data_IF_987984034401
#
_entry.id   IF_987984034401
#
_cell.length_a   1.000
_cell.length_b   1.000
_cell.length_c   1.000
_cell.angle_alpha   90.00
_cell.angle_beta   90.00
_cell.angle_gamma   90.00
#
_symmetry.space_group_name_H-M   'P 1'
#
loop_
_entity.id
_entity.type
_entity.pdbx_description
1 polymer ?
#
# COMPACT_ATOMS: atom_id res chain seq x y z
N UNK A 1 -6.39 39.77 5.60
CA UNK A 1 -4.91 39.42 4.83
C UNK A 1 -3.94 39.66 5.87
N UNK A 2 -4.14 39.92 7.74
CA UNK A 2 -2.79 39.92 8.41
C UNK A 2 -2.93 38.11 8.90
N UNK A 3 -3.87 37.45 9.08
CA UNK A 3 -3.85 36.38 9.14
C UNK A 3 -2.51 35.27 8.74
N UNK A 4 -2.56 35.41 7.09
CA UNK A 4 -1.64 34.41 6.06
C UNK A 4 0.01 35.08 6.49
N UNK A 5 -0.02 36.25 6.35
CA UNK A 5 1.50 36.69 6.76
C UNK A 5 2.04 35.96 7.86
N UNK A 6 1.03 35.67 9.25
CA UNK A 6 1.85 35.31 10.24
C UNK A 6 2.36 33.71 10.47
N UNK A 7 1.57 32.75 9.21
CA UNK A 7 1.60 31.68 8.82
C UNK A 7 3.01 31.36 8.17
N UNK A 8 4.00 32.33 7.32
CA UNK A 8 4.82 32.72 6.57
C UNK A 8 6.20 32.45 7.65
N UNK A 9 5.58 33.53 8.84
CA UNK A 9 7.14 33.41 10.16
C UNK A 9 7.63 32.32 10.59
N UNK A 10 6.24 31.46 11.10
CA UNK A 10 6.01 29.71 11.99
C UNK A 10 6.74 29.01 10.85
N UNK A 11 6.98 29.24 9.38
CA UNK A 11 7.49 28.10 8.52
C UNK A 11 9.01 28.05 8.62
N UNK A 12 9.82 29.27 8.56
CA UNK A 12 11.22 29.73 8.61
C UNK A 12 11.67 28.66 9.23
N UNK A 13 11.54 28.64 11.03
CA UNK A 13 12.45 28.09 12.04
C UNK A 13 11.59 26.16 11.38
N UNK A 14 10.74 25.58 10.80
CA UNK A 14 10.32 24.66 10.49
C UNK A 14 11.52 23.85 9.93
N UNK A 15 11.01 25.06 8.43
CA UNK A 15 12.32 24.52 7.66
C UNK A 15 13.17 24.23 7.86
N UNK A 16 14.23 25.37 8.84
CA UNK A 16 15.55 24.78 8.87
C UNK A 16 15.88 23.59 9.79
N UNK A 17 14.91 22.99 10.89
CA UNK A 17 14.56 21.82 11.31
C UNK A 17 14.74 20.50 10.11
N UNK A 18 13.71 20.83 9.65
CA UNK A 18 13.49 20.09 9.16
C UNK A 18 14.01 19.08 7.66
N UNK A 19 15.14 20.42 7.17
CA UNK A 19 16.28 20.25 6.78
C UNK A 19 17.65 19.48 7.48
N UNK A 20 17.81 20.23 8.56
CA UNK A 20 18.70 19.21 9.46
C UNK A 20 18.01 17.74 9.78
N UNK A 21 16.59 17.58 9.85
CA UNK A 21 16.57 16.28 9.85
C UNK A 21 16.98 15.56 8.74
N UNK A 22 17.05 16.18 7.58
CA UNK A 22 16.71 15.10 6.38
C UNK A 22 18.63 15.26 6.22
N UNK A 23 19.16 16.33 6.37
CA UNK A 23 20.51 15.93 6.15
C UNK A 23 21.04 14.79 6.94
N UNK A 24 20.60 14.23 8.59
CA UNK A 24 21.08 13.16 9.33
C UNK A 24 19.93 12.40 8.71
N UNK A 25 19.17 12.13 7.91
CA UNK A 25 18.63 10.97 7.83
C UNK A 25 19.50 10.85 5.92
N UNK A 26 20.66 11.23 5.69
CA UNK A 26 21.54 11.57 4.44
C UNK A 26 20.44 11.79 3.25
N UNK A 27 19.56 12.45 3.28
CA UNK A 27 18.76 12.94 2.22
C UNK A 27 19.45 14.38 1.57
N UNK A 28 19.63 13.83 0.14
CA UNK A 28 20.71 15.33 -0.39
C UNK A 28 19.60 15.71 -0.84
N UNK A 29 18.57 17.01 0.21
CA UNK A 29 17.74 17.33 -0.50
C UNK A 29 17.50 18.85 0.64
N UNK A 30 17.47 19.83 0.03
CA UNK A 30 16.97 20.91 0.76
C UNK A 30 15.53 21.35 0.56
N UNK A 31 15.20 21.90 1.32
CA UNK A 31 13.62 22.82 1.50
C UNK A 31 13.87 23.73 1.08
N UNK A 32 12.79 24.60 0.97
CA UNK A 32 13.13 26.27 0.75
C UNK A 32 11.60 26.14 1.34
N UNK A 33 10.64 25.33 1.73
CA UNK A 33 9.02 25.82 2.14
C UNK A 33 8.73 24.22 2.37
N UNK A 34 7.77 23.98 3.62
CA UNK A 34 6.88 22.56 3.90
C UNK A 34 6.25 21.80 3.01
N UNK A 35 6.07 22.91 2.19
CA UNK A 35 5.00 22.17 1.00
C UNK A 35 5.92 21.45 0.00
N UNK A 36 7.21 21.48 0.20
CA UNK A 36 7.90 21.09 -0.73
C UNK A 36 7.88 19.53 0.15
N UNK A 37 7.09 19.18 0.99
CA UNK A 37 7.01 17.61 1.65
C UNK A 37 6.06 17.02 0.46
N UNK A 38 6.74 16.65 -0.28
CA UNK A 38 6.09 15.64 -1.49
C UNK A 38 5.27 14.22 -0.92
N UNK A 39 4.18 13.66 -1.04
CA UNK A 39 4.19 12.77 -0.60
C UNK A 39 5.16 11.33 -0.71
N UNK A 40 6.22 11.26 -1.79
CA UNK A 40 6.85 10.71 -2.07
C UNK A 40 8.27 10.93 -0.94
N UNK A 41 8.33 12.20 -0.87
CA UNK A 41 9.56 12.14 -0.03
C UNK A 41 9.19 12.13 1.51
N UNK A 42 7.90 12.63 1.84
CA UNK A 42 7.36 11.96 3.56
C UNK A 42 7.27 10.40 3.64
N UNK A 43 7.11 9.54 2.25
CA UNK A 43 7.25 8.40 2.94
C UNK A 43 8.85 8.01 2.57
N UNK A 44 9.56 8.45 2.22
CA UNK A 44 11.37 8.62 2.24
C UNK A 44 11.69 8.96 3.35
N UNK A 45 11.41 9.60 3.78
CA UNK A 45 11.58 9.93 5.49
C UNK A 45 10.77 9.34 6.17
N UNK A 46 10.04 8.78 6.22
CA UNK A 46 9.76 7.80 7.09
C UNK A 46 10.23 6.08 7.05
N UNK A 47 10.49 5.98 6.12
CA UNK A 47 11.28 4.88 5.92
C UNK A 47 12.78 4.69 6.09
N UNK A 48 13.17 5.89 6.03
CA UNK A 48 14.61 6.24 6.51
C UNK A 48 14.63 6.11 7.99
N UNK A 49 13.65 6.48 8.70
CA UNK A 49 13.32 6.48 10.16
C UNK A 49 13.52 5.12 10.46
N UNK A 50 12.22 4.40 10.12
CA UNK A 50 12.27 3.38 10.39
C UNK A 50 13.33 1.87 10.09
N UNK A 51 14.45 2.53 8.64
CA UNK A 51 15.23 1.53 8.35
C UNK A 51 14.58 0.82 8.18
N UNK A 52 13.47 0.41 7.43
CA UNK A 52 12.32 -0.70 6.75
C UNK A 52 11.61 0.16 5.84
N UNK A 53 11.01 -0.66 4.57
CA UNK A 53 10.41 -0.24 3.78
C UNK A 53 8.93 -0.73 3.97
N UNK A 54 7.92 0.59 3.65
CA UNK A 54 6.47 0.87 4.07
C UNK A 54 6.17 -0.61 3.15
N UNK A 55 4.82 -1.23 3.59
CA UNK A 55 4.38 -2.30 3.03
C UNK A 55 3.46 -1.10 1.64
N UNK A 56 4.06 -0.16 0.60
CA UNK A 56 3.60 0.31 -0.30
C UNK A 56 3.52 -0.48 -1.70
N UNK A 57 2.83 -1.08 -2.43
CA UNK A 57 2.91 -1.61 -3.58
C UNK A 57 3.85 -0.50 -4.72
N UNK A 58 5.02 -0.84 -5.45
CA UNK A 58 5.61 -0.84 -6.31
C UNK A 58 4.48 0.35 -7.37
N UNK A 59 3.21 0.04 -7.80
CA UNK A 59 2.54 0.58 -8.83
C UNK A 59 2.25 1.66 -7.97
N UNK A 60 1.51 1.76 -6.64
CA UNK A 60 1.28 3.55 -5.80
C UNK A 60 2.38 4.04 -5.81
N UNK A 61 4.06 3.93 -5.45
CA UNK A 61 5.20 4.61 -6.01
C UNK A 61 5.12 5.71 -7.29
N UNK A 62 4.93 4.63 -8.00
CA UNK A 62 5.49 4.93 -9.43
C UNK A 62 4.18 5.68 -9.77
N UNK A 63 2.47 5.67 -9.49
CA UNK A 63 1.95 6.20 -10.03
C UNK A 63 1.51 7.78 -9.63
N UNK A 64 1.28 8.48 -10.62
CA UNK A 64 0.98 9.99 -10.52
C UNK A 64 -0.23 10.11 -10.12
N UNK A 65 -1.48 9.06 -10.13
CA UNK A 65 -2.84 9.49 -10.15
C UNK A 65 -3.13 9.98 -8.93
N UNK A 66 -3.88 11.01 -8.39
CA UNK A 66 -4.39 11.71 -7.51
C UNK A 66 -4.87 10.08 -6.14
N UNK A 67 -5.67 9.54 -6.53
CA UNK A 67 -5.99 8.23 -6.12
C UNK A 67 -4.80 7.55 -5.39
N UNK A 68 -3.98 7.07 -5.95
CA UNK A 68 -2.70 6.20 -5.35
C UNK A 68 -2.13 7.47 -4.64
N UNK A 69 -1.91 8.60 -4.57
CA UNK A 69 -1.24 9.38 -3.54
C UNK A 69 -2.27 9.51 -2.38
N UNK A 70 -3.57 9.43 -2.53
CA UNK A 70 -4.34 9.36 -0.89
C UNK A 70 -3.82 7.85 -0.55
N UNK A 71 -3.69 6.83 -0.96
CA UNK A 71 -3.55 5.63 -0.60
C UNK A 71 -2.52 5.44 0.18
N UNK A 72 -1.39 5.98 -0.81
CA UNK A 72 -0.05 5.80 0.11
C UNK A 72 0.16 6.84 1.50
N UNK A 73 -1.01 7.77 1.48
CA UNK A 73 -0.97 8.75 2.56
C UNK A 73 -1.53 8.50 3.48
N UNK A 74 -2.49 7.47 3.43
CA UNK A 74 -3.42 6.60 4.43
C UNK A 74 -2.35 5.57 4.74
N UNK A 75 -1.83 5.04 3.97
CA UNK A 75 -0.46 3.99 4.62
C UNK A 75 0.31 4.71 5.66
N UNK A 76 0.97 5.81 4.95
CA UNK A 76 1.69 6.41 6.05
C UNK A 76 1.53 7.07 7.19
N UNK A 77 0.08 7.63 7.36
CA UNK A 77 -0.91 7.81 8.45
C UNK A 77 -0.79 7.05 9.37
N UNK A 78 -1.27 5.77 9.02
CA UNK A 78 -1.92 4.20 9.58
C UNK A 78 0.05 3.61 10.18
N UNK A 79 0.87 3.64 9.58
CA UNK A 79 2.01 2.84 10.16
C UNK A 79 3.01 3.84 11.00
N UNK A 80 2.53 5.85 10.64
CA UNK A 80 2.84 6.45 11.90
C UNK A 80 2.76 6.14 13.14
N UNK A 81 0.95 6.17 13.12
CA UNK A 81 0.43 6.15 14.19
C UNK A 81 0.53 4.49 15.00
N UNK A 82 0.10 3.41 14.26
CA UNK A 82 0.35 1.83 15.03
C UNK A 82 1.71 1.98 15.14
N UNK A 83 2.73 2.09 14.22
CA UNK A 83 4.07 1.27 14.22
C UNK A 83 5.34 2.56 15.12
N UNK A 84 5.12 3.75 14.47
CA UNK A 84 5.82 4.50 15.14
C UNK A 84 5.79 5.24 16.90
N UNK A 85 4.24 5.86 16.60
CA UNK A 85 3.83 6.97 17.73
C UNK A 85 3.34 5.94 19.09
N UNK A 86 2.33 4.72 18.49
CA UNK A 86 1.21 3.87 20.16
C UNK A 86 0.59 5.13 20.51
N UNK A 87 0.04 6.21 19.93
CA UNK A 87 -0.12 7.17 20.98
C UNK A 87 -0.80 8.39 20.03
N UNK A 88 -1.97 8.41 20.61
CA UNK A 88 -2.84 9.09 19.63
C UNK A 88 -2.39 11.07 19.82
N UNK A 89 -1.45 11.30 18.46
CA UNK A 89 -1.76 12.78 18.99
C UNK A 89 -2.75 13.68 17.87
N UNK A 90 -3.60 12.81 17.58
CA UNK A 90 -4.16 13.60 16.69
C UNK A 90 -4.67 13.48 15.28
N UNK A 91 -3.45 12.26 14.90
CA UNK A 91 -3.47 12.03 13.86
C UNK A 91 -5.10 11.45 12.77
N UNK A 92 -6.03 11.11 13.48
CA UNK A 92 -7.53 11.00 13.54
C UNK A 92 -7.66 11.80 12.73
N UNK A 93 -7.27 13.46 12.86
CA UNK A 93 -8.37 14.67 12.36
C UNK A 93 -7.78 15.08 10.85
N UNK A 94 -6.53 14.17 10.53
CA UNK A 94 -5.83 14.53 9.28
C UNK A 94 -6.71 14.21 7.71
N UNK A 95 -6.84 14.74 7.35
CA UNK A 95 -7.29 14.37 5.94
C UNK A 95 -6.12 13.90 4.92
N UNK A 96 -6.27 12.35 4.56
CA UNK A 96 -5.00 11.98 3.69
C UNK A 96 -5.42 12.38 2.69
N UNK A 97 -6.75 13.47 2.12
CA UNK A 97 -6.85 13.83 0.73
C UNK A 97 -6.50 15.14 0.89
N UNK A 98 -6.33 15.90 2.19
CA UNK A 98 -6.02 16.99 2.04
C UNK A 98 -4.17 16.67 1.87
N UNK A 99 -3.91 16.34 2.76
CA UNK A 99 -2.47 15.99 3.11
C UNK A 99 -1.61 15.53 1.49
N UNK A 100 -2.42 14.81 0.85
CA UNK A 100 -1.62 14.35 -0.87
C UNK A 100 -2.12 15.28 -1.67
N UNK A 101 -2.78 16.30 -1.80
CA UNK A 101 -3.20 17.47 -2.06
C UNK A 101 -1.81 18.30 -1.39
N UNK A 102 -1.17 18.49 -0.79
CA UNK A 102 0.13 19.19 -0.29
C UNK A 102 -0.66 20.53 0.53
N UNK A 103 -1.72 20.37 0.82
CA UNK A 103 -2.43 21.36 1.86
C UNK A 103 -1.34 22.09 2.98
N UNK A 104 -1.53 23.32 2.88
CA UNK A 104 -0.61 24.06 4.10
C UNK A 104 -1.05 23.29 5.19
N UNK A 105 -1.74 23.16 5.78
CA UNK A 105 -2.54 22.55 7.91
C UNK A 105 -1.48 21.53 7.68
N UNK A 106 -2.46 20.83 7.00
CA UNK A 106 -1.92 19.06 6.81
C UNK A 106 -0.37 18.78 7.16
N UNK A 107 0.12 19.50 6.07
CA UNK A 107 2.10 19.80 5.99
C UNK A 107 2.54 19.90 6.74
N UNK A 108 2.03 21.46 7.28
CA UNK A 108 2.45 21.49 8.32
C UNK A 108 2.50 20.98 9.72
N UNK A 109 1.43 20.23 9.98
CA UNK A 109 1.31 19.63 11.10
C UNK A 109 2.39 18.45 11.32
N UNK A 110 2.40 17.56 9.80
CA UNK A 110 2.96 16.85 9.11
C UNK A 110 4.71 16.74 9.69
N UNK A 111 5.05 17.67 8.97
CA UNK A 111 6.47 18.52 9.23
C UNK A 111 6.77 18.77 11.10
N UNK A 112 6.05 19.60 11.43
CA UNK A 112 6.00 19.56 13.25
C UNK A 112 6.33 18.26 14.09
N UNK A 113 5.00 17.13 13.42
CA UNK A 113 5.78 15.95 14.02
C UNK A 113 6.68 14.99 13.60
N UNK A 114 7.41 14.87 12.68
CA UNK A 114 8.33 14.51 11.50
C UNK A 114 9.92 15.19 12.43
N UNK A 115 9.66 16.30 12.87
CA UNK A 115 10.82 17.04 13.68
C UNK A 115 10.64 16.57 15.23
N UNK A 116 9.26 16.62 15.52
CA UNK A 116 9.67 15.56 17.11
C UNK A 116 10.21 14.31 16.86
N UNK A 117 9.49 13.88 16.24
CA UNK A 117 9.90 12.43 16.01
C UNK A 117 11.31 12.26 15.86
N UNK A 118 11.96 12.94 14.91
CA UNK A 118 13.68 13.02 15.09
C UNK A 118 14.40 13.25 16.23
N UNK A 119 13.17 14.13 17.55
CA UNK A 119 14.01 14.27 19.01
C UNK A 119 13.88 13.02 19.46
N UNK A 120 12.82 12.68 19.67
CA UNK A 120 12.72 10.94 20.10
C UNK A 120 13.61 10.31 19.87
N UNK A 121 13.50 10.05 18.82
CA UNK A 121 14.66 8.92 17.65
C UNK A 121 16.27 9.47 18.22
N UNK A 122 16.48 10.58 18.88
CA UNK A 122 18.08 11.30 19.34
C UNK A 122 18.64 11.67 18.27
N UNK A 123 17.90 12.03 17.34
CA UNK A 123 18.60 12.99 16.71
C UNK A 123 18.63 14.29 17.23
N UNK A 124 19.31 14.92 17.98
CA UNK A 124 19.53 16.32 18.94
C UNK A 124 19.30 17.06 17.68
N UNK A 125 18.24 18.55 17.50
CA UNK A 125 18.43 19.40 16.75
C UNK A 125 19.89 20.13 16.33
N UNK A 126 20.64 19.93 15.19
CA UNK A 126 21.55 19.83 14.73
C UNK A 126 21.88 21.82 15.34
N UNK A 127 22.66 21.79 16.46
CA UNK A 127 23.33 22.79 16.85
C UNK A 127 24.76 23.43 15.46
N UNK A 128 24.06 23.51 14.59
CA UNK A 128 24.34 24.75 13.88
C UNK A 128 24.26 25.78 14.83
N UNK A 129 25.10 25.64 15.93
CA UNK A 129 26.96 26.71 15.45
C UNK A 129 26.29 28.07 14.35
N UNK A 130 25.92 28.78 14.39
CA UNK A 130 26.11 30.10 13.76
C UNK A 130 27.54 30.50 13.80
N UNK A 131 28.59 29.59 13.39
CA UNK A 131 29.21 29.76 12.97
C UNK A 131 29.09 31.07 11.68
N UNK A 132 29.08 31.95 12.20
CA UNK A 132 29.57 33.23 11.54
C UNK A 132 30.62 32.99 11.50
N UNK A 133 31.63 32.52 9.97
CA UNK A 133 32.40 32.86 9.50
C UNK A 133 33.02 34.22 10.41
N UNK A 134 34.50 33.85 10.36
CA UNK A 134 34.98 34.82 11.62
C UNK A 134 35.48 36.14 10.59
N UNK A 135 34.46 37.51 10.80
CA UNK A 135 34.93 38.48 10.09
C UNK A 135 35.92 39.12 10.36
N UNK A 136 37.35 38.70 9.72
CA UNK A 136 38.32 39.05 9.79
C UNK A 136 38.20 40.79 8.99
N UNK A 137 37.92 41.57 9.64
CA UNK A 137 38.18 42.87 9.34
C UNK A 137 37.72 43.97 10.94
N UNK A 138 39.06 44.91 11.25
CA UNK A 138 40.31 45.44 11.18
C UNK A 138 40.03 46.55 12.34
N UNK A 139 41.62 46.50 13.11
CA UNK A 139 41.91 47.83 13.55
C UNK A 139 42.08 47.82 14.87
N UNK A 140 43.74 47.81 14.93
CA UNK A 140 44.54 48.62 15.83
C UNK A 140 45.31 48.01 17.21
N UNK A 141 46.39 47.61 17.85
CA UNK A 141 47.57 48.38 17.63
C UNK A 141 48.89 47.46 18.10
N UNK A 142 49.71 47.30 17.05
CA UNK A 142 51.45 47.36 17.85
C UNK A 142 51.95 46.28 18.04
N UNK A 143 53.14 46.04 17.37
CA UNK A 143 54.63 45.66 17.46
C UNK A 143 54.45 43.82 18.24
N UNK A 144 55.03 42.94 17.63
CA UNK A 144 56.34 42.39 17.21
C UNK A 144 57.27 41.58 16.41
N UNK A 145 58.12 41.95 16.14
CA UNK A 145 58.55 41.28 15.11
C UNK A 145 59.11 39.94 14.51
N UNK A 146 59.41 39.26 13.57
CA UNK A 146 60.19 38.39 13.05
C UNK A 146 59.96 37.16 12.46
N UNK A 147 59.80 37.30 10.97
CA UNK A 147 60.90 36.20 10.50
C UNK A 147 60.12 34.56 10.28
N UNK A 148 60.49 34.56 9.21
CA UNK A 148 61.09 33.93 8.24
C UNK A 148 60.17 33.29 6.80
N UNK A 149 60.85 33.62 5.60
CA UNK A 149 60.87 33.56 4.24
C UNK A 149 61.12 31.62 3.65
N UNK A 150 60.28 31.13 3.32
CA UNK A 150 60.98 30.26 2.36
C UNK A 150 59.59 29.73 0.94
N UNK A 151 60.15 29.53 -0.22
CA UNK A 151 59.61 29.99 -1.14
C UNK A 151 58.47 28.37 -2.17
N UNK A 152 57.85 28.69 -3.06
CA UNK A 152 58.02 28.24 -4.08
C UNK A 152 57.97 26.52 -4.64
N UNK A 153 57.06 25.85 -5.21
CA UNK A 153 56.59 25.16 -6.12
C UNK A 153 55.97 24.98 -7.21
N UNK A 154 55.93 25.70 -7.91
CA UNK A 154 54.75 25.65 -8.84
C UNK A 154 54.87 24.45 -10.03
N UNK A 155 53.75 23.52 -9.89
CA UNK A 155 53.30 22.59 -10.67
C UNK A 155 52.14 22.25 -11.75
N UNK A 156 52.80 22.44 -12.85
CA UNK A 156 51.90 22.47 -13.80
C UNK A 156 52.18 20.89 -14.80
N UNK A 157 50.87 20.34 -14.43
CA UNK A 157 50.69 18.97 -15.32
C UNK A 157 49.25 18.69 -15.98
N UNK A 158 49.21 19.15 -16.84
CA UNK A 158 48.12 18.46 -18.36
C UNK A 158 47.75 17.13 -18.10
N UNK A 159 46.76 16.34 -18.12
CA UNK A 159 46.35 15.42 -19.02
C UNK A 159 45.60 14.22 -18.75
N UNK A 160 44.46 14.12 -20.39
CA UNK A 160 43.66 12.55 -20.21
C UNK A 160 42.56 12.68 -19.86
N UNK A 161 41.57 12.73 -20.25
CA UNK A 161 40.45 11.95 -20.86
C UNK A 161 40.37 10.33 -20.99
N UNK A 162 39.69 10.05 -20.90
CA UNK A 162 39.18 8.58 -21.28
C UNK A 162 39.28 7.63 -19.52
N UNK A 163 38.11 7.39 -18.99
CA UNK A 163 37.30 6.53 -18.27
C UNK A 163 36.26 5.86 -18.80
N UNK A 164 36.22 4.91 -19.69
CA UNK A 164 35.05 4.23 -19.88
C UNK A 164 34.76 3.05 -18.77
N UNK A 165 33.65 2.82 -18.08
CA UNK A 165 33.11 2.12 -16.86
C UNK A 165 32.58 1.01 -17.45
N UNK A 166 33.54 -0.63 -17.66
CA UNK A 166 33.49 -1.76 -17.91
C UNK A 166 32.14 -2.18 -17.20
N UNK A 167 31.35 -2.87 -17.69
CA UNK A 167 30.32 -3.95 -16.91
C UNK A 167 31.76 -5.21 -16.28
N UNK A 168 31.08 -5.10 -15.47
CA UNK A 168 31.63 -6.38 -14.80
C UNK A 168 30.57 -7.67 -13.69
N UNK A 169 30.03 -8.48 -14.33
CA UNK A 169 29.25 -9.27 -14.01
C UNK A 169 29.78 -10.60 -13.53
N UNK A 170 29.95 -10.53 -11.40
CA UNK A 170 30.36 -11.14 -10.83
C UNK A 170 29.42 -12.29 -11.22
N UNK A 171 29.38 -13.73 -11.66
CA UNK A 171 28.69 -14.58 -11.86
C UNK A 171 29.18 -15.41 -10.15
N UNK A 172 27.83 -15.57 -9.34
CA UNK A 172 28.47 -16.43 -8.38
C UNK A 172 27.60 -18.01 -8.66
N UNK A 173 28.26 -18.90 -9.25
CA UNK A 173 27.29 -20.05 -9.38
C UNK A 173 27.60 -20.63 -8.04
N UNK A 174 26.02 -20.92 -7.68
CA UNK A 174 25.52 -21.46 -6.42
C UNK A 174 25.05 -22.98 -7.11
N UNK A 175 26.25 -23.98 -6.32
CA UNK A 175 25.94 -25.57 -6.66
C UNK A 175 24.69 -25.97 -5.94
N UNK A 176 23.50 -26.57 -6.44
CA UNK A 176 22.59 -26.59 -4.91
C UNK A 176 21.91 -28.00 -5.40
N UNK A 177 22.79 -29.27 -5.43
CA UNK A 177 22.46 -30.36 -5.77
C UNK A 177 21.59 -30.96 -4.61
N UNK A 178 20.44 -31.58 -4.48
CA UNK A 178 19.28 -32.20 -4.07
C UNK A 178 18.74 -33.82 -4.41
N UNK A 179 18.91 -34.59 -3.90
CA UNK A 179 18.61 -35.71 -4.71
C UNK A 179 17.33 -36.34 -4.63
N UNK A 180 16.62 -36.66 -5.80
CA UNK A 180 15.18 -37.12 -5.84
C UNK A 180 14.98 -38.05 -4.98
N UNK A 181 14.78 -38.90 -4.10
CA UNK A 181 14.15 -39.59 -3.31
C UNK A 181 12.66 -40.03 -3.51
N UNK A 182 12.34 -41.10 -4.13
CA UNK A 182 11.13 -41.56 -4.16
C UNK A 182 10.66 -42.29 -2.99
N UNK A 183 9.50 -42.03 -2.39
CA UNK A 183 8.51 -42.71 -1.08
C UNK A 183 7.08 -42.45 -1.77
N UNK A 184 6.65 -43.74 -1.76
CA UNK A 184 4.86 -43.77 -1.79
C UNK A 184 4.64 -43.84 -0.75
N UNK A 185 3.26 -43.50 -0.18
CA UNK A 185 2.16 -43.92 0.92
C UNK A 185 2.44 -43.18 2.47
N UNK A 186 0.65 -42.86 1.96
CA UNK A 186 0.20 -42.30 3.56
C UNK A 186 0.72 -41.10 4.54
N UNK A 187 -0.61 -40.81 4.92
CA UNK A 187 -1.21 -40.40 6.23
C UNK A 187 -0.26 -39.07 6.95
N UNK A 188 -1.62 -37.99 7.19
CA UNK A 188 -1.82 -37.09 7.83
C UNK A 188 -1.24 -36.38 9.08
N UNK A 189 -1.99 -35.21 9.41
CA UNK A 189 -1.41 -34.07 10.27
C UNK A 189 -0.74 -32.61 9.67
N UNK A 190 -1.16 -32.06 9.62
CA UNK A 190 -1.53 -30.45 10.44
C UNK A 190 -0.43 -30.23 10.65
N UNK A 191 -0.56 -28.58 11.07
CA UNK A 191 -0.19 -27.36 11.03
C UNK A 191 0.81 -26.78 9.56
N UNK A 192 0.12 -26.10 9.45
CA UNK A 192 -0.32 -24.34 10.01
C UNK A 192 0.40 -22.88 9.55
N UNK A 193 0.28 -22.24 8.25
CA UNK A 193 0.90 -21.09 8.59
C UNK A 193 0.06 -20.01 7.91
N UNK A 194 -0.06 -18.74 8.73
CA UNK A 194 -0.84 -17.71 8.66
C UNK A 194 -0.44 -16.64 7.72
N UNK A 195 -1.05 -16.03 6.77
CA UNK A 195 -0.83 -14.69 6.18
C UNK A 195 -1.77 -13.80 5.19
N UNK A 196 -2.30 -13.10 6.34
CA UNK A 196 -2.99 -11.67 6.12
C UNK A 196 -3.22 -11.09 4.85
N UNK A 197 -4.46 -11.34 4.18
CA UNK A 197 -4.55 -10.13 3.17
C UNK A 197 -5.48 -9.47 3.38
N UNK A 198 -5.60 -8.12 3.46
CA UNK A 198 -6.22 -7.17 4.38
C UNK A 198 -6.84 -6.60 2.89
N UNK A 199 -8.25 -6.49 2.93
CA UNK A 199 -9.29 -6.00 2.25
C UNK A 199 -9.32 -4.69 1.01
N UNK A 200 -9.41 -4.59 0.39
CA UNK A 200 -10.10 -3.58 -0.45
C UNK A 200 -11.56 -3.58 -1.43
N UNK A 201 -12.25 -3.12 -0.53
CA UNK A 201 -13.88 -2.95 -1.20
C UNK A 201 -14.12 -4.25 -2.47
N UNK A 202 -14.53 -5.20 -1.89
CA UNK A 202 -15.13 -6.37 -3.02
C UNK A 202 -16.66 -5.63 -3.37
N UNK A 203 -17.10 -5.00 -4.34
CA UNK A 203 -18.67 -5.54 -4.94
C UNK A 203 -18.87 -6.83 -4.33
N UNK A 204 -20.06 -6.55 -3.52
CA UNK A 204 -20.99 -7.98 -2.83
C UNK A 204 -21.00 -8.96 -3.36
N UNK A 205 -19.96 -9.89 -3.46
CA UNK A 205 -19.97 -11.38 -3.96
C UNK A 205 -20.23 -12.43 -2.68
N UNK A 206 -21.55 -13.04 -2.88
CA UNK A 206 -22.21 -13.79 -1.57
C UNK A 206 -21.20 -14.68 -1.08
N UNK A 207 -20.51 -14.29 0.06
CA UNK A 207 -19.53 -15.61 0.26
C UNK A 207 -19.96 -16.93 1.21
N UNK A 208 -19.67 -17.83 0.88
CA UNK A 208 -20.38 -18.93 1.21
C UNK A 208 -19.74 -19.15 2.77
N UNK A 209 -21.00 -19.72 3.81
CA UNK A 209 -20.78 -19.86 5.21
C UNK A 209 -19.11 -20.43 6.02
N UNK A 210 -18.40 -20.60 5.02
CA UNK A 210 -16.86 -20.86 5.82
C UNK A 210 -16.29 -19.39 5.33
N UNK A 211 -16.62 -18.70 5.15
CA UNK A 211 -15.63 -17.35 5.03
C UNK A 211 -16.09 -16.18 6.49
N UNK A 212 -17.28 -16.70 7.25
CA UNK A 212 -17.90 -15.80 8.32
C UNK A 212 -16.59 -16.51 9.61
N UNK A 213 -15.49 -15.47 9.54
CA UNK A 213 -14.57 -15.81 11.07
C UNK A 213 -15.89 -16.18 12.15
N UNK A 214 -15.47 -16.81 12.75
CA UNK A 214 -16.33 -17.31 14.07
C UNK A 214 -16.24 -16.56 15.24
N UNK A 215 -17.92 -16.57 15.99
CA UNK A 215 -18.13 -15.13 16.77
C UNK A 215 -17.24 -15.31 18.16
N UNK A 216 -16.71 -15.85 18.54
CA UNK A 216 -15.74 -16.12 19.14
C UNK A 216 -14.69 -15.29 20.12
N UNK A 217 -14.61 -14.17 19.04
CA UNK A 217 -13.64 -12.76 19.63
C UNK A 217 -14.53 -11.83 20.15
N UNK A 218 -15.99 -11.63 20.69
CA UNK A 218 -16.90 -11.09 21.51
C UNK A 218 -16.99 -11.28 22.82
N UNK A 219 -16.45 -12.13 23.07
CA UNK A 219 -16.65 -12.61 24.25
C UNK A 219 -15.49 -12.31 25.54
N UNK A 220 -14.89 -11.27 25.54
CA UNK A 220 -13.31 -10.83 26.71
C UNK A 220 -13.34 -9.23 27.00
N UNK A 221 -14.14 -8.86 27.74
CA UNK A 221 -14.30 -8.16 28.70
C UNK A 221 -15.01 -7.26 29.68
N UNK A 222 -15.69 -7.72 30.82
CA UNK A 222 -16.68 -7.18 31.40
C UNK A 222 -16.20 -8.44 32.75
N UNK A 223 -15.76 -7.87 33.53
CA UNK A 223 -14.83 -8.47 34.96
C UNK A 223 -14.33 -7.23 35.77
N UNK A 224 -15.43 -5.90 35.95
CA UNK A 224 -14.77 -5.27 36.95
C UNK A 224 -13.94 -5.22 37.94
N UNK A 225 -13.67 -3.97 37.77
CA UNK A 225 -13.44 -3.14 39.55
C UNK A 225 -13.90 -1.68 39.84
N UNK A 226 -14.68 -1.96 40.79
CA UNK A 226 -15.80 -0.34 41.19
C UNK A 226 -14.14 -0.20 41.87
N UNK A 227 -14.40 1.45 41.80
CA UNK A 227 -14.19 2.66 43.13
C UNK A 227 -14.63 4.00 42.52
N UNK A 228 -15.72 4.39 43.19
CA UNK A 228 -16.37 5.46 43.31
C UNK A 228 -15.47 6.61 43.68
N UNK A 229 -15.63 8.00 43.09
CA UNK A 229 -15.48 9.14 44.03
C UNK A 229 -16.74 10.48 43.16
N UNK A 230 -17.21 10.63 44.11
CA UNK A 230 -18.11 11.82 43.83
C UNK A 230 -17.13 13.02 43.95
N UNK A 231 -18.19 14.09 43.51
CA UNK A 231 -17.86 15.45 43.24
C UNK A 231 -17.71 16.08 41.93
N UNK A 232 -18.62 17.16 40.83
CA UNK A 232 -19.12 18.14 41.56
C UNK A 232 -19.62 18.71 40.27
N UNK A 233 -20.86 19.12 40.56
CA UNK A 233 -21.93 19.90 39.72
C UNK A 233 -21.07 21.25 38.77
N UNK A 234 -21.36 21.34 37.50
CA UNK A 234 -21.36 22.21 37.01
C UNK A 234 -22.40 22.66 35.48
N UNK A 235 -23.77 23.17 35.82
CA UNK A 235 -24.70 23.49 34.67
C UNK A 235 -23.76 23.87 33.42
N UNK A 236 -24.98 23.62 32.57
CA UNK A 236 -24.21 24.77 31.14
C UNK A 236 -24.97 23.98 30.60
N UNK A 237 -25.88 25.49 30.64
CA UNK A 237 -27.26 25.45 29.47
C UNK A 237 -26.70 25.37 27.87
N UNK A 238 -26.59 24.63 26.97
CA UNK A 238 -26.96 24.73 25.45
C UNK A 238 -27.96 24.16 25.02
N UNK A 239 -29.11 23.61 25.33
CA UNK A 239 -30.14 24.37 23.75
C UNK A 239 -29.19 24.48 22.81
N UNK A 240 -30.24 24.03 21.32
CA UNK A 240 -29.73 23.85 20.36
C UNK A 240 -29.31 22.54 19.91
N UNK A 241 -30.40 21.22 20.07
CA UNK A 241 -30.21 19.77 19.42
C UNK A 241 -31.29 20.09 18.25
N UNK A 242 -31.17 20.20 17.15
CA UNK A 242 -31.99 19.80 16.08
C UNK A 242 -32.42 18.16 16.24
N UNK A 243 -33.26 17.88 16.77
CA UNK A 243 -33.98 16.78 16.13
C UNK A 243 -34.48 16.13 14.74
N UNK A 244 -33.41 15.57 13.64
CA UNK A 244 -33.78 15.42 12.70
C UNK A 244 -35.23 13.95 13.19
N UNK A 245 -35.98 14.04 12.75
CA UNK A 245 -37.21 13.27 13.59
C UNK A 245 -37.40 13.06 11.96
N UNK A 246 -36.88 11.84 11.03
CA UNK A 246 -37.67 11.41 9.96
C UNK A 246 -39.05 11.24 10.13
N UNK A 247 -40.01 11.83 9.77
CA UNK A 247 -41.49 11.62 9.75
C UNK A 247 -42.06 10.86 8.42
N UNK A 248 -41.72 9.47 8.72
CA UNK A 248 -42.58 8.60 7.39
C UNK A 248 -44.01 8.41 7.90
N UNK A 249 -44.53 9.70 8.04
CA UNK A 249 -46.20 9.26 8.25
C UNK A 249 -46.94 9.33 6.66
N UNK A 250 -46.99 7.58 6.45
CA UNK A 250 -47.28 7.09 5.43
C UNK A 250 -49.28 7.13 5.75
N UNK A 251 -49.58 7.91 5.31
CA UNK A 251 -51.03 7.50 4.46
C UNK A 251 -51.44 6.09 4.16
N UNK A 252 -52.64 5.38 4.75
CA UNK A 252 -53.45 4.43 4.61
C UNK A 252 -53.77 4.09 3.52
N UNK A 253 -53.43 3.07 2.42
CA UNK A 253 -54.49 2.51 1.34
C UNK A 253 -54.72 0.69 2.24
N UNK A 254 -55.93 0.52 2.40
CA UNK A 254 -56.05 -1.39 2.01
C UNK A 254 -56.30 -1.59 0.70
N UNK A 255 -55.71 -1.82 0.05
CA UNK A 255 -55.81 -2.99 -0.58
C UNK A 255 -55.45 -3.03 -2.57
N UNK A 256 -54.54 -4.26 -2.66
CA UNK A 256 -54.29 -4.69 -3.72
C UNK A 256 -53.23 -5.54 -3.47
N UNK A 257 -53.42 -7.08 -3.68
CA UNK A 257 -52.42 -8.74 -3.52
C UNK A 257 -52.08 -8.34 -5.19
N UNK A 258 -50.49 -8.90 -5.37
CA UNK A 258 -49.83 -9.40 -6.22
C UNK A 258 -48.50 -8.92 -6.66
N UNK A 259 -47.88 -9.32 -6.23
CA UNK A 259 -46.58 -9.43 -6.38
C UNK A 259 -45.41 -8.60 -6.70
N UNK A 260 -45.14 -7.71 -5.85
CA UNK A 260 -43.85 -6.83 -5.65
C UNK A 260 -42.86 -7.50 -4.54
N UNK A 261 -41.79 -8.14 -6.09
CA UNK A 261 -40.29 -8.52 -5.02
C UNK A 261 -39.86 -7.43 -4.25
N UNK A 262 -40.37 -6.49 -3.82
CA UNK A 262 -38.94 -5.77 -2.72
C UNK A 262 -38.63 -6.37 -1.52
N UNK A 263 -37.24 -6.84 -2.82
CA UNK A 263 -36.12 -7.11 -1.39
C UNK A 263 -35.97 -6.00 -0.08
N UNK A 264 -37.03 -6.21 0.78
CA UNK A 264 -36.49 -4.83 2.04
C UNK A 264 -35.12 -5.95 2.64
N UNK A 265 -34.43 -5.17 2.83
CA UNK A 265 -33.27 -5.21 3.97
C UNK A 265 -33.82 -5.63 5.42
N UNK A 266 -34.03 -7.49 5.54
CA UNK A 266 -35.02 -7.45 6.63
C UNK A 266 -34.16 -6.25 8.14
N UNK A 267 -34.54 -5.91 8.82
CA UNK A 267 -33.99 -5.49 10.04
C UNK A 267 -33.72 -6.93 10.94
N UNK A 268 -32.32 -6.77 11.20
CA UNK A 268 -32.50 -8.04 12.24
C UNK A 268 -33.02 -8.54 13.21
N UNK A 269 -33.95 -8.82 13.33
CA UNK A 269 -35.06 -9.35 14.60
C UNK A 269 -34.40 -10.11 15.76
N UNK A 270 -33.74 -9.02 16.95
CA UNK A 270 -33.20 -9.73 18.35
C UNK A 270 -33.84 -10.22 19.10
N UNK A 271 -35.42 -10.83 18.89
CA UNK A 271 -36.17 -11.58 19.44
C UNK A 271 -37.17 -12.13 18.62
N UNK A 272 -37.15 -13.21 19.02
CA UNK A 272 -38.04 -14.31 18.64
C UNK A 272 -38.04 -16.21 18.77
N UNK A 273 -38.42 -16.98 18.71
CA UNK A 273 -38.54 -17.95 18.71
C UNK A 273 -38.17 -18.70 17.38
N UNK A 274 -36.71 -19.16 16.99
CA UNK A 274 -36.69 -19.58 15.62
C UNK A 274 -37.83 -20.55 15.38
N UNK A 275 -38.30 -20.86 14.22
CA UNK A 275 -38.94 -22.01 13.99
C UNK A 275 -38.10 -23.17 13.43
N UNK A 276 -38.74 -24.23 14.36
CA UNK A 276 -37.95 -25.30 13.52
C UNK A 276 -37.82 -25.65 11.85
N UNK A 277 -36.74 -25.79 11.04
CA UNK A 277 -36.87 -25.88 9.51
C UNK A 277 -37.39 -27.36 9.75
N UNK A 278 -38.41 -27.48 8.74
CA UNK A 278 -38.82 -29.01 8.15
C UNK A 278 -37.72 -29.24 7.02
N UNK A 279 -36.52 -30.25 7.75
CA UNK A 279 -35.31 -30.78 6.66
C UNK A 279 -36.18 -31.18 5.55
N UNK A 280 -36.82 -32.27 5.40
CA UNK A 280 -37.44 -32.85 4.37
C UNK A 280 -38.23 -31.47 3.43
N UNK A 281 -38.55 -30.72 3.84
CA UNK A 281 -39.42 -30.01 3.00
C UNK A 281 -38.20 -28.86 2.14
N UNK A 282 -37.13 -28.32 3.06
CA UNK A 282 -36.28 -27.66 2.49
C UNK A 282 -35.43 -28.45 1.35
N UNK A 283 -35.11 -29.90 1.53
CA UNK A 283 -34.48 -30.44 0.65
C UNK A 283 -34.97 -30.98 -0.74
N UNK A 284 -36.53 -30.98 -0.67
CA UNK A 284 -37.64 -30.76 -1.54
C UNK A 284 -37.27 -30.06 -2.58
N UNK A 285 -37.43 -28.91 -2.18
CA UNK A 285 -37.44 -27.32 -2.71
C UNK A 285 -36.12 -26.92 -3.81
N UNK A 286 -34.89 -27.58 -3.04
CA UNK A 286 -33.75 -27.70 -3.36
C UNK A 286 -33.83 -28.62 -4.52
N UNK A 287 -33.85 -29.07 -4.32
CA UNK A 287 -33.75 -30.83 -5.76
C UNK A 287 -34.63 -29.99 -7.04
N UNK A 288 -36.01 -30.00 -6.42
CA UNK A 288 -36.91 -28.69 -7.27
C UNK A 288 -36.35 -27.76 -8.40
N UNK A 289 -35.70 -26.99 -7.19
CA UNK A 289 -35.05 -26.21 -8.28
C UNK A 289 -33.49 -26.05 -9.14
N UNK A 290 -32.94 -27.56 -8.52
CA UNK A 290 -31.53 -27.90 -9.65
C UNK A 290 -31.94 -28.40 -10.68
N UNK A 291 -33.44 -29.44 -10.46
CA UNK A 291 -33.95 -29.57 -12.05
C UNK A 291 -34.19 -28.50 -13.21
N UNK A 292 -34.62 -27.82 -12.03
CA UNK A 292 -35.39 -25.94 -13.16
C UNK A 292 -33.91 -25.34 -14.05
N UNK A 293 -32.72 -25.55 -13.45
CA UNK A 293 -31.53 -24.72 -13.88
C UNK A 293 -31.28 -25.87 -15.20
N UNK A 294 -31.33 -26.97 -15.32
CA UNK A 294 -30.45 -27.68 -16.47
C UNK A 294 -30.96 -27.26 -18.14
N UNK A 295 -31.92 -26.70 -18.06
CA UNK A 295 -32.89 -26.55 -19.72
C UNK A 295 -32.10 -25.23 -20.40
N UNK A 296 -31.48 -24.59 -20.29
CA UNK A 296 -31.35 -23.66 -21.03
C UNK A 296 -29.80 -23.70 -21.35
N UNK A 297 -29.84 -24.94 -22.26
CA UNK A 297 -29.01 -25.69 -23.24
C UNK A 297 -29.10 -24.74 -24.55
N UNK A 298 -28.33 -24.03 -24.81
CA UNK A 298 -28.37 -23.60 -26.47
C UNK A 298 -28.79 -23.81 -27.27
N UNK A 299 -29.25 -23.37 -27.87
CA UNK A 299 -29.54 -23.42 -29.00
C UNK A 299 -29.18 -22.29 -30.10
N UNK A 300 -27.81 -23.15 -30.62
CA UNK A 300 -27.17 -22.47 -31.38
C UNK A 300 -27.46 -22.65 -33.30
N UNK A 301 -27.57 -21.75 -33.82
CA UNK A 301 -28.23 -21.45 -35.36
C UNK A 301 -27.27 -22.82 -35.99
N UNK A 302 -27.69 -22.86 -37.18
CA UNK A 302 -26.99 -24.41 -38.14
C UNK A 302 -26.23 -23.50 -38.99
N UNK A 303 -25.49 -24.76 -39.30
CA UNK A 303 -24.66 -24.51 -40.03
C UNK A 303 -24.80 -24.45 -41.85
N UNK A 304 -24.29 -23.35 -42.66
CA UNK A 304 -24.12 -23.17 -43.81
C UNK A 304 -23.13 -23.79 -44.49
N UNK A 305 -23.02 -24.21 -45.55
CA UNK A 305 -21.41 -25.04 -46.03
C UNK A 305 -21.40 -24.34 -47.14
N UNK A 306 -19.20 -23.99 -47.03
CA UNK A 306 -18.71 -24.17 -48.09
C UNK A 306 -17.96 -22.81 -48.89
N UNK A 307 -16.95 -22.94 -49.70
CA UNK A 307 -15.80 -23.64 -49.55
C UNK A 307 -14.71 -22.66 -50.08
N UNK A 308 -13.31 -23.31 -49.61
CA UNK A 308 -12.04 -23.34 -49.96
C UNK A 308 -11.79 -21.84 -50.86
N UNK A 309 -10.68 -21.55 -50.89
CA UNK A 309 -9.13 -20.80 -51.60
C UNK A 309 -8.16 -20.03 -50.52
N UNK A 310 -7.16 -20.16 -50.61
CA UNK A 310 -5.60 -19.67 -50.83
C UNK A 310 -4.94 -19.72 -49.49
N UNK A 311 -3.95 -19.93 -49.64
CA UNK A 311 -2.92 -19.54 -48.97
C UNK A 311 -2.56 -18.09 -49.28
N UNK A 312 -2.20 -17.43 -47.87
CA UNK A 312 -1.33 -16.75 -47.63
C UNK A 312 -1.14 -16.68 -46.34
N UNK A 313 0.91 -16.80 -45.67
CA UNK A 313 1.18 -17.12 -44.62
C UNK A 313 1.32 -15.04 -44.03
N UNK A 314 0.60 -14.96 -43.32
CA UNK A 314 1.23 -13.73 -42.45
C UNK A 314 1.42 -14.13 -40.99
N UNK A 315 2.51 -13.95 -40.62
CA UNK A 315 2.68 -14.33 -38.86
C UNK A 315 2.48 -13.30 -38.24
N UNK A 316 1.01 -13.63 -37.75
CA UNK A 316 0.05 -12.66 -36.38
C UNK A 316 -0.32 -14.06 -35.24
N UNK A 317 0.76 -12.93 -34.41
CA UNK A 317 0.77 -13.92 -32.74
C UNK A 317 -0.86 -13.96 -32.93
N UNK A 318 -1.25 -14.66 -32.24
CA UNK A 318 -3.10 -14.47 -31.78
C UNK A 318 -2.89 -13.78 -30.35
N UNK A 319 -3.12 -12.96 -30.64
CA UNK A 319 -3.73 -12.01 -28.84
C UNK A 319 -5.34 -13.00 -28.45
N UNK A 320 -4.55 -13.69 -27.74
CA UNK A 320 -6.09 -14.60 -27.39
C UNK A 320 -6.14 -13.59 -25.79
N UNK A 321 -7.37 -13.03 -26.21
CA UNK A 321 -8.87 -12.42 -25.43
C UNK A 321 -9.52 -13.54 -24.24
N UNK A 322 -8.74 -14.18 -23.26
CA UNK A 322 -9.34 -14.83 -22.15
C UNK A 322 -10.01 -14.35 -21.38
N UNK A 323 -11.29 -14.75 -21.59
CA UNK A 323 -12.07 -13.73 -20.21
C UNK A 323 -12.89 -14.58 -19.19
N UNK A 324 -12.05 -15.75 -19.17
CA UNK A 324 -12.29 -16.11 -18.03
C UNK A 324 -10.88 -16.39 -16.68
N UNK A 325 -10.06 -16.09 -15.88
CA UNK A 325 -8.98 -16.15 -15.00
C UNK A 325 -8.82 -17.28 -14.84
N UNK A 326 -9.42 -18.76 -15.15
CA UNK A 326 -9.07 -20.20 -15.53
C UNK A 326 -8.22 -19.98 -17.00
N UNK A 327 -8.91 -20.09 -17.61
CA UNK A 327 -8.34 -20.08 -19.32
C UNK A 327 -6.95 -19.04 -19.12
N UNK A 328 -6.69 -18.15 -18.79
CA UNK A 328 -5.39 -17.37 -18.73
C UNK A 328 -4.24 -18.26 -18.31
N UNK A 329 -5.03 -18.80 -17.05
CA UNK A 329 -3.47 -19.49 -16.50
C UNK A 329 -3.39 -21.23 -17.03
N UNK A 330 -4.56 -21.66 -17.70
CA UNK A 330 -4.41 -22.39 -18.51
C UNK A 330 -2.90 -22.28 -19.80
N UNK A 331 -3.38 -21.06 -20.79
CA UNK A 331 -2.75 -20.14 -21.49
C UNK A 331 -1.44 -20.12 -20.97
N UNK A 332 -1.08 -19.81 -19.95
CA UNK A 332 0.43 -19.49 -19.46
C UNK A 332 0.84 -20.21 -19.38
N UNK A 333 0.21 -22.17 -18.75
CA UNK A 333 0.93 -23.17 -18.38
C UNK A 333 1.51 -24.00 -19.87
N UNK A 334 0.49 -23.60 -20.93
CA UNK A 334 1.17 -24.56 -22.02
C UNK A 334 2.38 -23.59 -22.77
N UNK A 335 2.16 -22.33 -22.66
CA UNK A 335 3.36 -21.21 -23.51
C UNK A 335 4.31 -21.78 -22.56
N UNK A 336 4.82 -21.75 -21.16
CA UNK A 336 5.50 -22.63 -20.49
C UNK A 336 5.79 -24.03 -20.77
N UNK A 337 5.13 -25.08 -20.97
CA UNK A 337 5.52 -26.24 -21.89
C UNK A 337 6.25 -26.07 -23.00
N UNK A 338 6.05 -25.45 -24.20
CA UNK A 338 6.19 -24.83 -25.27
C UNK A 338 7.80 -24.28 -25.32
N UNK A 339 8.31 -23.43 -24.29
CA UNK A 339 9.62 -22.95 -24.03
C UNK A 339 10.14 -23.87 -23.28
N UNK A 340 9.59 -24.82 -22.64
CA UNK A 340 10.84 -25.91 -22.07
C UNK A 340 11.05 -27.12 -23.30
N UNK A 341 10.04 -27.12 -23.93
CA UNK A 341 9.96 -27.94 -25.60
C UNK A 341 11.29 -27.27 -26.37
N UNK A 342 11.06 -26.02 -26.16
CA UNK A 342 12.39 -25.40 -26.59
C UNK A 342 13.52 -25.55 -26.78
N UNK A 343 13.69 -25.26 -25.35
CA UNK A 343 15.06 -25.31 -24.77
C UNK A 343 15.73 -26.77 -24.53
N UNK A 344 14.69 -27.69 -24.31
CA UNK A 344 15.02 -29.58 -24.59
C UNK A 344 15.71 -29.76 -25.90
N UNK A 345 15.13 -28.86 -26.94
CA UNK A 345 15.61 -29.55 -28.56
C UNK A 345 16.88 -28.50 -28.38
N UNK A 346 17.42 -27.10 -28.37
CA UNK A 346 18.01 -26.52 -28.24
C UNK A 346 19.57 -27.42 -27.68
N UNK A 347 19.10 -27.83 -26.53
CA UNK A 347 20.33 -28.59 -25.67
C UNK A 347 20.66 -29.72 -26.40
N UNK A 348 19.40 -30.32 -27.26
CA UNK A 348 19.93 -31.41 -28.18
C UNK A 348 21.20 -31.49 -29.20
N UNK A 349 20.63 -30.23 -29.73
CA UNK A 349 21.28 -29.89 -31.26
C UNK A 349 22.98 -28.75 -30.75
N UNK A 350 22.79 -28.97 -29.39
CA UNK A 350 24.10 -28.51 -28.71
C UNK A 350 25.28 -29.59 -28.43
N UNK A 351 24.25 -30.45 -28.04
CA UNK A 351 25.32 -32.16 -27.62
C UNK A 351 25.90 -32.49 -28.77
N UNK A 352 24.76 -32.77 -30.19
CA UNK A 352 24.88 -33.42 -31.44
C UNK A 352 26.22 -32.80 -31.94
N UNK A 353 26.31 -31.70 -32.07
CA UNK A 353 27.19 -30.48 -32.73
C UNK A 353 28.55 -30.62 -31.81
N UNK A 354 28.79 -31.16 -30.54
CA UNK A 354 29.72 -31.30 -30.16
C UNK A 354 30.36 -32.61 -30.26
N UNK A 355 30.09 -33.66 -30.48
CA UNK A 355 29.66 -35.29 -30.72
C UNK A 355 30.67 -35.21 -31.97
N UNK A 356 30.11 -34.69 -32.55
CA UNK A 356 30.57 -34.82 -34.17
C UNK A 356 32.19 -34.71 -35.01
N UNK A 357 33.02 -33.91 -34.15
CA UNK A 357 34.57 -33.86 -33.87
C UNK A 357 35.46 -34.67 -34.04
N UNK A 358 35.38 -36.22 -33.72
CA UNK A 358 36.47 -36.91 -33.38
C UNK A 358 36.69 -37.32 -33.95
#
# INVERSE_FOLDING_TARGET
MSSEFASFELSSPLTDRLNDLLDRLRLPFVLDTPLDLTPSLLLAILESLLQSRLPVSSSIRESRSDAAKVQAMKIFLGVLETDVLNEDIGLSDIDPRRLAAGEWEEVVFIAKLLCWLGKQMGLPPSKYTSSSRPSSATGGSAESRGSVTSPSTRSTATNSITSALSFEREYQESDTTVQSGRSDLTETQLLGDEDLSFRGSHRHRPQCIHEIEDPSFLARADDGELLRAEHESFSRNTDDTVDAHCDCSRDETPDSSFYSNNRTSSTVRYGGYIQEVDAGLELRTFDARKRNKGLHSYSGPEKSEMPSVSDYSTDTRPTTRHTSPSHHALALLDERAKLLSRLASLDHDIATTFSGKS
#
